data_IF_362367304135
#
_entry.id   IF_362367304135
#
_cell.length_a   1.000
_cell.length_b   1.000
_cell.length_c   1.000
_cell.angle_alpha   90.00
_cell.angle_beta   90.00
_cell.angle_gamma   90.00
#
_symmetry.space_group_name_H-M   'P 1'
#
loop_
_entity.id
_entity.type
_entity.pdbx_description
1 polymer ?
#
# COMPACT_ATOMS: atom_id res chain seq x y z
N UNK A 1 -18.88 10.28 -13.69
CA UNK A 1 -18.05 11.79 -14.24
C UNK A 1 -16.64 10.94 -13.94
N UNK A 2 -15.92 10.49 -15.16
CA UNK A 2 -14.70 10.77 -14.87
C UNK A 2 -13.63 12.04 -14.38
N UNK A 3 -13.23 12.64 -13.00
CA UNK A 3 -12.28 13.55 -12.98
C UNK A 3 -11.46 13.89 -13.86
N UNK A 4 -11.60 15.35 -14.56
CA UNK A 4 -10.19 15.92 -15.48
C UNK A 4 -9.18 15.62 -15.05
N UNK A 5 -8.17 14.92 -15.46
CA UNK A 5 -6.88 14.56 -14.86
C UNK A 5 -6.00 15.36 -14.50
N UNK A 6 -5.60 15.04 -13.34
CA UNK A 6 -4.79 15.92 -12.58
C UNK A 6 -3.28 15.49 -12.49
N UNK A 7 -2.41 16.49 -11.73
CA UNK A 7 -0.96 15.60 -11.88
C UNK A 7 -1.06 14.62 -10.58
N UNK A 8 -0.38 13.85 -10.35
CA UNK A 8 -0.49 12.76 -9.04
C UNK A 8 -1.59 11.94 -9.24
N UNK A 9 -2.68 12.39 -10.34
CA UNK A 9 -3.60 10.79 -10.74
C UNK A 9 -2.94 10.01 -10.76
N UNK A 10 -3.30 8.45 -10.24
CA UNK A 10 -3.02 7.24 -10.64
C UNK A 10 -4.10 6.64 -11.13
N UNK A 11 -2.93 5.87 -13.04
CA UNK A 11 -4.37 4.69 -13.17
C UNK A 11 -3.84 3.47 -13.55
N UNK A 12 -4.40 2.33 -14.43
CA UNK A 12 -3.86 1.26 -14.44
C UNK A 12 -3.97 1.15 -16.29
N UNK A 13 -2.60 0.78 -16.74
CA UNK A 13 -3.60 0.47 -18.54
C UNK A 13 -3.25 -1.46 -18.02
N UNK A 14 -4.57 -1.91 -19.25
CA UNK A 14 -4.66 -2.73 -19.10
C UNK A 14 -5.04 -3.31 -20.80
N UNK A 15 -3.96 -4.13 -21.21
CA UNK A 15 -4.83 -4.45 -22.91
C UNK A 15 -4.68 -2.82 -23.64
N UNK A 16 -3.84 -1.76 -23.42
CA UNK A 16 -4.15 -1.33 -23.95
C UNK A 16 -2.35 -0.61 -24.67
N UNK A 17 -2.75 0.77 -26.16
CA UNK A 17 -1.47 0.80 -26.58
C UNK A 17 -0.15 0.85 -25.50
N UNK A 18 0.00 1.48 -24.01
CA UNK A 18 0.75 1.21 -23.43
C UNK A 18 0.97 0.13 -22.84
N UNK A 19 2.13 -0.45 -22.37
CA UNK A 19 2.51 -1.80 -21.66
C UNK A 19 1.68 -1.95 -20.61
N UNK A 20 1.00 -2.83 -19.90
CA UNK A 20 0.45 -3.15 -18.86
C UNK A 20 1.33 -2.81 -17.32
N UNK A 21 0.73 -2.19 -16.59
CA UNK A 21 0.94 -1.26 -15.58
C UNK A 21 0.29 -0.63 -15.06
N UNK A 22 1.27 0.52 -14.12
CA UNK A 22 0.48 1.72 -13.34
C UNK A 22 1.62 2.90 -13.60
N UNK A 23 0.42 3.87 -13.65
CA UNK A 23 0.81 5.18 -14.46
C UNK A 23 0.82 6.52 -13.34
N UNK A 24 1.42 7.16 -13.10
CA UNK A 24 1.27 8.24 -12.47
C UNK A 24 1.66 9.36 -13.86
N UNK A 25 0.29 10.35 -13.64
CA UNK A 25 0.46 11.54 -14.18
C UNK A 25 0.61 12.28 -13.96
N UNK A 26 1.43 13.01 -14.77
CA UNK A 26 3.04 14.06 -14.19
C UNK A 26 3.01 15.48 -15.42
N UNK A 27 1.46 15.32 -16.54
CA UNK A 27 1.88 17.01 -17.04
C UNK A 27 -0.02 16.57 -18.30
N UNK A 28 -0.69 17.81 -18.09
CA UNK A 28 -1.94 17.68 -18.78
C UNK A 28 -2.09 18.81 -19.95
N UNK A 29 -1.38 19.46 -20.15
CA UNK A 29 -1.34 20.60 -21.41
C UNK A 29 -1.37 20.30 -22.62
N UNK A 30 -1.12 19.13 -23.09
CA UNK A 30 -1.62 18.69 -24.63
C UNK A 30 -1.41 17.49 -24.94
N UNK A 31 -2.71 16.53 -23.97
CA UNK A 31 -3.05 15.50 -23.52
C UNK A 31 -2.67 14.84 -22.79
N UNK A 32 -2.86 13.67 -21.73
CA UNK A 32 -2.28 13.44 -20.28
C UNK A 32 -0.53 12.72 -20.58
N UNK A 33 0.22 13.14 -20.08
CA UNK A 33 1.58 12.33 -19.55
C UNK A 33 1.46 11.56 -18.52
N UNK A 34 1.70 10.52 -19.07
CA UNK A 34 1.67 9.13 -18.23
C UNK A 34 3.25 8.82 -17.92
N UNK A 35 3.86 8.50 -16.41
CA UNK A 35 5.15 8.05 -16.00
C UNK A 35 4.36 7.32 -15.19
N UNK A 36 5.18 5.52 -16.23
CA UNK A 36 5.06 4.53 -15.46
C UNK A 36 6.03 4.32 -14.02
N UNK A 37 5.17 4.09 -12.96
CA UNK A 37 5.34 3.60 -11.44
C UNK A 37 5.78 2.27 -11.20
N UNK A 38 5.11 1.40 -11.76
CA UNK A 38 4.91 0.07 -11.45
C UNK A 38 4.75 -0.96 -12.65
N UNK A 39 4.80 -2.25 -12.64
CA UNK A 39 4.52 -2.92 -13.80
C UNK A 39 3.66 -3.50 -13.44
N UNK A 40 2.78 -4.84 -14.05
CA UNK A 40 1.76 -5.52 -14.20
C UNK A 40 1.40 -6.29 -12.84
N UNK A 41 2.54 -6.70 -12.25
CA UNK A 41 2.23 -7.38 -11.37
C UNK A 41 2.52 -6.41 -10.20
N UNK A 42 2.60 -5.01 -10.18
CA UNK A 42 2.53 -4.06 -8.97
C UNK A 42 3.99 -3.53 -8.22
N UNK A 43 5.19 -4.65 -9.08
CA UNK A 43 5.99 -3.68 -8.55
C UNK A 43 6.76 -2.87 -9.21
N UNK A 44 7.59 -1.99 -8.09
CA UNK A 44 8.03 -0.74 -8.47
C UNK A 44 8.89 -0.57 -9.65
N UNK A 45 8.60 0.41 -11.14
CA UNK A 45 9.51 0.35 -11.89
C UNK A 45 10.48 1.72 -12.13
N UNK A 46 11.52 1.89 -12.08
CA UNK A 46 12.26 3.37 -12.11
C UNK A 46 12.82 3.55 -13.38
N UNK A 47 12.30 2.79 -14.79
CA UNK A 47 12.87 3.27 -15.79
C UNK A 47 12.97 4.30 -16.40
N UNK A 48 11.84 5.78 -15.91
CA UNK A 48 11.82 6.74 -16.05
C UNK A 48 10.72 7.11 -17.69
N UNK A 49 10.42 5.69 -18.10
CA UNK A 49 9.69 5.98 -19.10
C UNK A 49 8.12 6.82 -18.95
N UNK A 50 8.09 7.51 -20.08
CA UNK A 50 6.85 8.51 -20.19
C UNK A 50 6.06 8.27 -21.37
N UNK A 51 4.84 8.38 -21.37
CA UNK A 51 3.82 7.48 -22.56
C UNK A 51 3.12 9.11 -22.57
N UNK A 52 2.62 9.31 -23.75
CA UNK A 52 1.28 10.49 -23.68
C UNK A 52 0.38 9.76 -25.00
N UNK A 53 -0.94 9.93 -23.74
CA UNK A 53 -2.13 9.62 -24.51
C UNK A 53 -3.53 10.74 -24.67
N UNK A 54 -4.07 10.22 -25.67
CA UNK A 54 -5.37 11.57 -25.54
C UNK A 54 -6.53 11.37 -24.02
N UNK A 55 -6.70 12.69 -23.94
CA UNK A 55 -7.63 12.68 -22.54
C UNK A 55 -8.84 11.79 -22.75
N UNK A 56 -9.37 11.28 -24.21
CA UNK A 56 -10.35 10.28 -24.39
C UNK A 56 -9.60 9.03 -24.24
N UNK A 57 -8.66 8.50 -24.61
CA UNK A 57 -7.70 7.44 -23.80
C UNK A 57 -7.54 7.19 -22.50
N UNK A 58 -7.09 8.38 -21.94
CA UNK A 58 -6.90 8.75 -20.27
C UNK A 58 -8.16 7.93 -19.21
N UNK A 59 -9.69 8.78 -19.79
CA UNK A 59 -10.90 8.44 -19.47
C UNK A 59 -10.95 6.52 -19.15
N UNK A 60 -10.38 6.39 -20.14
CA UNK A 60 -10.99 4.81 -20.34
C UNK A 60 -9.83 3.69 -19.66
N UNK A 61 -8.58 4.32 -18.97
CA UNK A 61 -7.96 3.70 -17.92
C UNK A 61 -8.73 3.59 -16.16
N UNK A 62 -8.54 3.15 -16.06
CA UNK A 62 -9.40 2.48 -14.30
C UNK A 62 -8.28 3.38 -13.45
N UNK A 63 -8.73 3.89 -12.50
CA UNK A 63 -8.16 4.28 -11.24
C UNK A 63 -7.59 3.13 -10.84
N UNK A 64 -6.26 3.98 -10.28
CA UNK A 64 -5.24 3.11 -9.01
C UNK A 64 -4.54 3.49 -7.71
N UNK A 65 -4.32 2.70 -7.13
CA UNK A 65 -4.21 3.17 -5.70
C UNK A 65 -2.46 3.62 -6.27
N UNK A 66 -1.86 4.32 -5.24
CA UNK A 66 -0.85 5.04 -5.50
C UNK A 66 -0.17 3.96 -4.62
N UNK A 67 1.22 3.68 -5.25
CA UNK A 67 2.13 2.56 -4.87
C UNK A 67 3.07 2.72 -4.03
N UNK A 68 2.79 4.72 -3.89
CA UNK A 68 3.46 4.40 -2.39
C UNK A 68 2.61 4.69 -1.07
N UNK A 69 1.09 4.61 -1.40
CA UNK A 69 0.41 4.57 -0.11
C UNK A 69 1.06 3.44 0.81
N UNK A 70 0.76 3.75 2.04
CA UNK A 70 0.72 3.34 3.36
C UNK A 70 -0.24 2.18 3.42
N UNK A 71 0.52 0.98 3.44
CA UNK A 71 -0.49 -0.17 3.30
C UNK A 71 -1.11 -0.25 4.93
N UNK A 72 -2.72 -0.42 5.18
CA UNK A 72 -2.87 -0.98 6.09
C UNK A 72 -2.57 -2.25 6.77
N UNK A 73 -1.55 -3.36 6.54
CA UNK A 73 -0.84 -3.97 7.19
C UNK A 73 0.26 -2.79 7.32
N UNK A 74 0.71 -2.45 6.62
CA UNK A 74 2.29 -1.85 7.30
C UNK A 74 2.08 -0.63 8.38
N UNK A 75 0.69 -0.02 8.72
CA UNK A 75 0.06 1.18 9.49
C UNK A 75 -0.46 0.61 11.03
N UNK A 76 -1.04 -0.14 10.35
CA UNK A 76 -1.70 -1.19 11.64
C UNK A 76 -1.24 -2.48 11.94
N UNK A 77 -0.45 -3.19 11.42
CA UNK A 77 0.06 -4.64 11.73
C UNK A 77 0.52 -5.13 12.71
N UNK A 78 1.25 -4.17 13.39
CA UNK A 78 1.81 -4.43 14.46
C UNK A 78 0.73 -4.15 16.26
N UNK A 79 0.26 -3.21 15.57
CA UNK A 79 -0.59 -3.01 16.85
C UNK A 79 -1.78 -4.15 16.53
N UNK A 80 -2.01 -4.79 15.64
CA UNK A 80 -3.22 -5.61 15.48
C UNK A 80 -2.69 -7.16 16.20
N UNK A 81 -1.26 -7.24 15.46
CA UNK A 81 -0.60 -8.37 16.61
C UNK A 81 -0.94 -8.08 17.86
N UNK A 82 -0.28 -6.87 18.51
CA UNK A 82 0.05 -6.71 19.55
C UNK A 82 -1.61 -6.62 20.63
N UNK A 83 -2.44 -5.85 19.81
CA UNK A 83 -3.92 -6.48 20.38
C UNK A 83 -4.66 -8.03 20.70
N UNK A 84 -4.10 -8.66 19.68
CA UNK A 84 -4.57 -10.08 19.51
C UNK A 84 -3.48 -10.79 20.81
N UNK A 85 -2.65 -10.53 20.49
CA UNK A 85 -1.63 -11.38 21.72
C UNK A 85 -2.33 -10.84 23.38
N UNK A 86 -2.37 -9.48 23.57
CA UNK A 86 -2.86 -8.78 25.06
C UNK A 86 -4.34 -9.93 25.14
N UNK A 87 -5.20 -9.62 23.89
CA UNK A 87 -6.44 -10.79 24.24
C UNK A 87 -6.03 -12.00 24.48
N UNK A 88 -5.44 -12.68 24.22
CA UNK A 88 -5.30 -14.40 24.32
C UNK A 88 -4.20 -14.05 25.58
N UNK A 89 -3.71 -12.87 25.95
CA UNK A 89 -3.22 -13.07 27.48
C UNK A 89 -3.87 -12.71 28.45
N UNK A 90 -5.43 -12.32 28.25
CA UNK A 90 -6.59 -12.31 29.13
C UNK A 90 -7.22 -14.15 29.13
N UNK A 91 -6.76 -14.71 29.07
CA UNK A 91 -7.31 -16.08 29.12
C UNK A 91 -6.00 -17.15 29.36
N UNK A 92 -6.34 -17.67 30.92
CA UNK A 92 -5.29 -18.67 31.31
C UNK A 92 -5.43 -19.91 30.17
N UNK A 93 -6.73 -20.56 29.67
CA UNK A 93 -6.88 -21.30 29.18
C UNK A 93 -5.61 -21.25 27.72
N UNK A 94 -6.40 -20.17 27.13
CA UNK A 94 -5.57 -19.93 25.89
C UNK A 94 -4.20 -20.15 25.74
N UNK A 95 -3.37 -19.62 26.94
CA UNK A 95 -1.73 -19.57 27.35
C UNK A 95 -0.94 -21.12 27.23
N UNK A 96 -2.38 -21.61 27.62
CA UNK A 96 -1.52 -22.97 28.43
C UNK A 96 -2.03 -23.90 27.03
N UNK A 97 -3.20 -24.21 26.04
CA UNK A 97 -3.01 -24.28 25.36
C UNK A 97 -2.09 -24.38 24.09
N UNK A 98 -1.21 -22.91 24.42
CA UNK A 98 -0.22 -22.92 23.10
C UNK A 98 0.77 -23.08 23.93
N UNK A 99 1.32 -23.80 25.14
CA UNK A 99 2.10 -23.95 26.22
C UNK A 99 3.70 -22.61 26.12
N UNK A 100 2.61 -21.68 26.39
CA UNK A 100 3.12 -20.15 26.69
C UNK A 100 2.97 -19.55 27.73
N UNK A 101 3.95 -19.31 28.92
CA UNK A 101 3.65 -18.49 29.79
C UNK A 101 2.65 -16.71 29.71
N UNK A 102 1.89 -16.66 30.91
CA UNK A 102 1.48 -15.54 30.65
C UNK A 102 1.60 -14.49 30.62
N UNK A 103 3.10 -14.48 31.38
CA UNK A 103 4.22 -13.53 31.44
C UNK A 103 5.22 -13.13 30.01
N UNK A 104 5.16 -14.24 29.67
CA UNK A 104 6.11 -14.33 28.41
C UNK A 104 5.45 -13.24 27.44
N UNK A 105 3.95 -13.59 26.96
CA UNK A 105 2.96 -13.16 26.52
C UNK A 105 2.64 -11.56 26.34
N UNK A 106 2.79 -11.06 28.17
CA UNK A 106 2.35 -9.61 27.88
C UNK A 106 3.79 -8.86 28.28
N UNK A 107 5.10 -9.46 27.97
CA UNK A 107 6.04 -9.22 27.54
C UNK A 107 6.30 -8.99 26.33
N UNK A 108 5.88 -9.83 25.55
CA UNK A 108 6.09 -9.86 23.36
C UNK A 108 5.05 -8.45 23.38
N UNK A 109 4.00 -8.71 24.07
CA UNK A 109 3.01 -7.07 23.84
C UNK A 109 3.33 -6.35 24.09
N UNK A 110 4.02 -5.82 24.88
CA UNK A 110 5.20 -4.58 25.59
C UNK A 110 6.39 -4.53 24.29
N UNK A 111 7.31 -5.20 24.06
CA UNK A 111 8.35 -5.39 22.86
C UNK A 111 7.49 -4.39 21.33
N UNK A 112 6.38 -5.71 20.98
CA UNK A 112 5.75 -4.87 20.06
C UNK A 112 5.49 -3.66 20.02
N UNK A 113 4.34 -2.82 20.77
CA UNK A 113 4.17 -1.99 20.94
C UNK A 113 5.77 -0.81 21.18
N UNK A 114 6.93 -1.23 22.06
CA UNK A 114 7.89 -0.31 21.51
C UNK A 114 8.36 -0.37 20.81
N UNK A 115 8.86 -1.90 19.54
CA UNK A 115 8.69 -1.62 18.25
C UNK A 115 8.30 -0.50 17.35
N UNK A 116 7.22 -0.88 17.47
CA UNK A 116 5.85 0.29 16.61
C UNK A 116 6.17 1.49 16.71
N UNK A 117 6.56 1.87 18.21
CA UNK A 117 6.74 3.29 18.84
C UNK A 117 8.36 3.81 18.12
N UNK A 118 9.39 2.39 17.63
CA UNK A 118 10.63 3.34 17.48
C UNK A 118 10.31 3.54 15.76
N UNK A 119 9.92 2.40 15.47
CA UNK A 119 9.50 2.73 14.15
C UNK A 119 8.97 3.75 13.50
N UNK A 120 7.64 3.95 14.00
CA UNK A 120 6.87 5.54 13.78
C UNK A 120 7.80 6.82 14.00
N UNK A 121 9.01 6.61 14.72
CA UNK A 121 10.05 8.01 14.95
C UNK A 121 11.10 7.96 14.39
N UNK A 122 11.23 7.21 13.14
CA UNK A 122 12.50 7.08 12.27
C UNK A 122 12.37 7.87 10.83
#
# INVERSE_FOLDING_TARGET
>A
MADDPAPYDHVRATDAAIPDGTYRVVGVTDGVTLLRVADASGNRVHDGRVFRVSRADYAGFPEAANPDGESVLRRWGLVGLAAALFLVSLSSDATSALGVSQSALRNAVVALVVADLVLRLR
#
